data_IF_402999037415
#
_entry.id   IF_402999037415
#
_cell.length_a   1.000
_cell.length_b   1.000
_cell.length_c   1.000
_cell.angle_alpha   90.00
_cell.angle_beta   90.00
_cell.angle_gamma   90.00
#
_symmetry.space_group_name_H-M   'P 1'
#
loop_
_entity.id
_entity.type
_entity.pdbx_description
1 polymer ?
#
# COMPACT_ATOMS: atom_id res chain seq x y z
N UNK A 1 -23.17 -6.24 6.84
CA UNK A 1 -23.15 -4.52 5.96
C UNK A 1 -23.30 -4.78 4.46
N UNK A 2 -22.00 -5.32 4.22
CA UNK A 2 -21.40 -4.99 3.14
C UNK A 2 -21.86 -6.39 2.61
N UNK A 3 -21.76 -7.65 2.75
CA UNK A 3 -22.64 -8.83 2.32
C UNK A 3 -24.42 -8.43 2.37
N UNK A 4 -24.62 -7.68 2.72
CA UNK A 4 -26.45 -7.51 2.78
C UNK A 4 -26.23 -6.11 1.83
N UNK A 5 -25.63 -5.15 1.79
CA UNK A 5 -25.60 -4.67 0.69
C UNK A 5 -25.24 -5.11 -0.89
N UNK A 6 -24.87 -5.87 -1.08
CA UNK A 6 -24.59 -6.78 -1.94
C UNK A 6 -25.11 -7.51 -2.75
N UNK A 7 -25.90 -8.17 -1.42
CA UNK A 7 -26.74 -9.54 -1.56
C UNK A 7 -27.88 -8.78 -2.40
N UNK A 8 -28.60 -7.12 -1.74
CA UNK A 8 -29.95 -6.85 -2.09
C UNK A 8 -29.93 -5.99 -3.19
N UNK A 9 -28.57 -5.36 -3.56
CA UNK A 9 -28.61 -4.06 -4.50
C UNK A 9 -27.21 -4.51 -5.29
N UNK A 10 -27.33 -4.36 -6.51
CA UNK A 10 -25.97 -4.60 -7.52
C UNK A 10 -25.23 -3.94 -7.60
N UNK A 11 -25.75 -2.82 -7.78
CA UNK A 11 -24.74 -1.47 -7.73
C UNK A 11 -25.59 -0.66 -6.94
N UNK A 12 -25.39 0.28 -5.51
CA UNK A 12 -25.72 0.98 -5.04
C UNK A 12 -26.09 2.48 -5.97
N UNK A 13 -27.03 3.16 -6.43
CA UNK A 13 -27.14 4.42 -6.90
C UNK A 13 -26.83 5.26 -6.38
N UNK A 14 -26.85 5.96 -4.75
CA UNK A 14 -26.54 7.14 -4.44
C UNK A 14 -25.32 6.99 -3.94
N UNK A 15 -24.67 8.32 -4.52
CA UNK A 15 -23.55 8.74 -4.20
C UNK A 15 -23.04 9.28 -2.80
N UNK A 16 -24.16 9.62 -2.07
CA UNK A 16 -23.88 9.44 -0.46
C UNK A 16 -23.69 8.05 0.08
N UNK A 17 -24.40 7.24 -0.84
CA UNK A 17 -24.50 5.73 0.22
C UNK A 17 -22.66 5.01 -0.20
N UNK A 18 -22.71 5.33 -1.71
CA UNK A 18 -21.47 4.79 -2.26
C UNK A 18 -20.29 5.08 -1.06
N UNK A 19 -20.50 6.83 -1.28
CA UNK A 19 -19.35 7.26 0.24
C UNK A 19 -18.69 6.46 0.99
N UNK A 20 -20.12 5.98 2.09
CA UNK A 20 -19.68 5.91 3.24
C UNK A 20 -19.42 4.54 3.02
N UNK A 21 -19.84 3.25 1.87
CA UNK A 21 -19.32 2.27 1.59
C UNK A 21 -18.24 2.01 1.10
N UNK A 22 -17.57 3.00 0.58
CA UNK A 22 -16.24 2.73 0.49
C UNK A 22 -15.06 3.46 1.31
N UNK A 23 -15.88 4.18 2.75
CA UNK A 23 -15.04 4.40 3.63
C UNK A 23 -15.14 3.36 4.61
N UNK A 24 -16.34 2.29 4.84
CA UNK A 24 -16.56 1.08 5.41
C UNK A 24 -15.37 0.20 4.94
N UNK A 25 -15.20 -0.23 3.68
CA UNK A 25 -14.57 -1.32 3.06
C UNK A 25 -12.95 -0.95 3.15
N UNK A 26 -12.60 0.44 3.60
CA UNK A 26 -10.95 0.81 3.29
C UNK A 26 -10.68 0.69 5.29
N UNK A 27 -11.37 0.90 6.01
CA UNK A 27 -11.75 0.59 7.22
C UNK A 27 -11.39 -0.35 7.47
N UNK A 28 -11.95 -1.91 7.14
CA UNK A 28 -12.36 -3.23 7.09
C UNK A 28 -10.84 -3.91 6.28
N UNK A 29 -10.44 -3.03 5.37
CA UNK A 29 -9.06 -3.72 4.37
C UNK A 29 -8.26 -3.28 5.54
N UNK A 30 -7.73 -2.14 5.90
CA UNK A 30 -6.92 -1.84 6.62
C UNK A 30 -6.62 -2.54 8.18
N UNK A 31 -7.69 -2.68 8.95
CA UNK A 31 -8.30 -3.61 9.99
C UNK A 31 -7.49 -5.51 9.90
N UNK A 32 -7.84 -5.58 8.79
CA UNK A 32 -7.15 -6.78 8.17
C UNK A 32 -5.99 -7.02 7.98
N UNK A 33 -4.94 -5.91 7.52
CA UNK A 33 -3.67 -6.28 7.12
C UNK A 33 -2.80 -6.84 7.98
N UNK A 34 -2.09 -7.84 7.92
CA UNK A 34 -1.14 -7.71 8.82
C UNK A 34 0.43 -6.51 8.88
N UNK A 35 0.74 -6.76 10.01
CA UNK A 35 1.74 -6.43 10.30
C UNK A 35 2.80 -5.71 9.32
N UNK A 36 3.19 -6.44 8.80
CA UNK A 36 4.01 -6.63 7.38
C UNK A 36 3.66 -5.83 6.80
N UNK A 37 2.38 -6.33 5.93
CA UNK A 37 2.00 -5.66 5.11
C UNK A 37 1.85 -3.68 5.29
N UNK A 38 1.34 -3.29 6.58
CA UNK A 38 0.57 -2.55 6.98
C UNK A 38 2.54 -1.62 6.58
N UNK A 39 3.28 -1.93 7.25
CA UNK A 39 5.26 -1.65 7.46
C UNK A 39 5.40 -1.10 6.22
N UNK A 40 4.66 -2.45 4.98
CA UNK A 40 5.25 -2.20 3.27
C UNK A 40 4.16 -0.80 2.98
N UNK A 41 3.20 -0.32 3.26
CA UNK A 41 2.71 0.59 2.74
C UNK A 41 3.29 1.78 3.13
N UNK A 42 3.53 1.81 4.66
CA UNK A 42 3.91 2.85 5.14
C UNK A 42 5.25 3.08 5.30
N UNK A 43 6.37 2.80 5.22
CA UNK A 43 7.75 2.56 4.99
C UNK A 43 7.95 2.21 3.92
N UNK A 44 7.96 0.93 3.11
CA UNK A 44 8.70 -0.15 2.59
C UNK A 44 7.96 0.69 0.55
N UNK A 45 6.96 1.03 0.33
CA UNK A 45 6.72 1.66 -0.94
C UNK A 45 6.49 3.19 -1.18
N UNK A 46 7.24 3.83 -0.02
CA UNK A 46 7.42 5.19 0.07
C UNK A 46 9.45 5.24 -0.19
N UNK A 47 9.80 4.24 0.43
CA UNK A 47 11.12 4.34 0.43
C UNK A 47 11.57 3.63 -1.20
N UNK A 48 10.63 2.69 -1.28
CA UNK A 48 10.85 2.31 -3.14
C UNK A 48 11.00 3.02 -3.98
N UNK A 49 9.57 4.55 -4.04
CA UNK A 49 9.67 5.66 -4.90
C UNK A 49 10.83 6.51 -4.69
N UNK A 50 11.60 6.59 -3.80
CA UNK A 50 12.58 7.28 -3.62
C UNK A 50 13.95 6.64 -4.43
N UNK A 51 14.28 5.41 -3.74
CA UNK A 51 15.50 4.57 -4.48
C UNK A 51 15.17 4.48 -6.10
N UNK A 52 14.04 4.14 -6.23
CA UNK A 52 13.61 4.34 -8.13
C UNK A 52 14.11 5.36 -8.23
N UNK A 53 13.46 6.86 -8.05
CA UNK A 53 13.67 8.09 -8.72
C UNK A 53 14.94 8.09 -9.04
N UNK A 54 16.21 8.22 -7.54
CA UNK A 54 17.59 8.33 -7.40
C UNK A 54 17.97 7.32 -8.40
N UNK A 55 17.89 6.26 -8.90
CA UNK A 55 18.48 5.24 -9.52
C UNK A 55 18.05 5.67 -11.25
N UNK A 56 16.60 5.82 -11.20
CA UNK A 56 16.16 6.84 -12.40
C UNK A 56 17.04 8.12 -13.11
N UNK A 57 17.36 9.43 -12.34
CA UNK A 57 18.04 10.15 -12.33
C UNK A 57 19.79 9.63 -12.23
N UNK A 58 20.50 8.25 -11.82
CA UNK A 58 21.35 7.85 -12.73
C UNK A 58 21.64 7.23 -13.97
N UNK A 59 20.58 7.13 -15.19
CA UNK A 59 20.30 6.85 -15.98
C UNK A 59 19.93 5.16 -15.89
N UNK A 60 19.89 5.10 -14.66
CA UNK A 60 18.66 3.20 -14.72
C UNK A 60 17.16 3.08 -15.36
N UNK A 61 16.96 2.75 -16.69
CA UNK A 61 16.00 3.04 -17.18
C UNK A 61 15.30 1.71 -16.02
N UNK A 62 15.12 0.73 -15.81
CA UNK A 62 14.71 -0.18 -14.97
C UNK A 62 14.29 0.26 -13.42
N UNK A 63 14.45 1.47 -13.29
CA UNK A 63 14.22 1.23 -12.35
C UNK A 63 13.21 1.82 -11.71
N UNK A 64 12.54 2.49 -13.13
CA UNK A 64 11.04 2.82 -13.24
C UNK A 64 10.23 1.58 -12.10
N UNK A 65 10.26 0.76 -12.52
CA UNK A 65 9.25 -0.81 -12.23
C UNK A 65 9.54 -1.17 -10.68
N UNK A 66 10.74 -0.85 -10.09
CA UNK A 66 11.16 -1.00 -8.50
C UNK A 66 9.83 -0.12 -7.30
N UNK A 67 9.41 0.77 -8.09
CA UNK A 67 8.33 1.79 -6.99
C UNK A 67 7.14 0.78 -7.22
N UNK A 68 6.54 -0.22 -7.91
CA UNK A 68 5.52 -1.14 -8.09
C UNK A 68 5.88 -2.42 -7.52
N UNK A 69 7.37 -2.85 -7.58
CA UNK A 69 7.63 -4.09 -7.29
C UNK A 69 7.62 -4.85 -5.83
N UNK A 70 6.58 -5.52 -5.68
CA UNK A 70 6.80 -5.95 -4.36
C UNK A 70 7.70 -6.65 -3.24
N UNK A 71 8.33 -7.27 -4.22
CA UNK A 71 9.34 -8.05 -3.71
C UNK A 71 10.35 -7.34 -3.13
N UNK A 72 10.80 -5.94 -4.00
CA UNK A 72 11.44 -5.01 -3.74
C UNK A 72 11.00 -3.87 -2.55
N UNK A 73 9.69 -3.80 -2.49
CA UNK A 73 9.07 -3.19 -1.57
C UNK A 73 9.05 -3.83 0.13
N UNK A 74 9.06 -5.37 -0.25
CA UNK A 74 8.96 -6.01 0.96
C UNK A 74 10.27 -5.87 1.60
N UNK A 75 11.60 -6.46 0.90
CA UNK A 75 12.92 -6.19 1.13
C UNK A 75 13.21 -5.04 1.76
N UNK A 76 13.06 -3.64 1.28
CA UNK A 76 13.36 -2.60 1.64
C UNK A 76 12.73 -2.23 3.02
N UNK A 77 11.34 -2.95 3.26
CA UNK A 77 10.72 -2.97 4.54
C UNK A 77 11.49 -3.72 5.91
N UNK A 78 11.74 -4.98 5.21
CA UNK A 78 12.39 -6.05 6.36
C UNK A 78 13.89 -4.99 6.66
N UNK A 79 14.69 -5.04 5.33
CA UNK A 79 15.64 -4.23 6.27
C UNK A 79 15.78 -2.71 6.69
N UNK A 80 14.67 -2.27 6.54
CA UNK A 80 14.59 -0.88 7.41
C UNK A 80 13.84 -1.11 8.98
N UNK A 81 12.82 -2.03 9.01
CA UNK A 81 12.28 -2.44 10.41
C UNK A 81 13.62 -2.90 11.31
N UNK A 82 14.67 -3.75 10.55
CA UNK A 82 16.07 -4.66 11.14
C UNK A 82 17.03 -3.48 11.36
N UNK A 83 17.04 -2.20 10.87
CA UNK A 83 18.04 -1.36 10.91
C UNK A 83 18.71 -0.61 12.55
N UNK A 84 19.61 -0.80 13.13
CA UNK A 84 19.57 -0.66 14.43
C UNK A 84 19.56 1.01 14.27
N UNK A 85 18.73 1.75 15.79
CA UNK A 85 18.33 2.94 15.56
C UNK A 85 19.70 3.82 15.36
N UNK A 86 20.80 3.41 15.81
CA UNK A 86 22.09 4.31 15.53
C UNK A 86 22.48 5.02 14.30
N UNK A 87 21.85 4.42 12.97
CA UNK A 87 21.94 4.46 11.81
C UNK A 87 20.69 4.60 10.57
N UNK A 88 19.73 5.48 11.28
CA UNK A 88 18.35 5.85 10.98
C UNK A 88 18.17 6.95 10.95
#
# INVERSE_FOLDING_TARGET
LVDFVIKVVDKPRSLRLIEVLARIIVKVKRAMMSPLRRLMEEVGRPLAKRISAIALRWGNKSAVKWAEDESFIRYLTIINANNPSGFR
#
